data_IF_813192544134
#
_entry.id   IF_813192544134
#
_cell.length_a   1.000
_cell.length_b   1.000
_cell.length_c   1.000
_cell.angle_alpha   90.00
_cell.angle_beta   90.00
_cell.angle_gamma   90.00
#
_symmetry.space_group_name_H-M   'P 1'
#
loop_
_entity.id
_entity.type
_entity.pdbx_description
1 polymer ?
#
# COMPACT_ATOMS: atom_id res chain seq x y z
N UNK A 1 4.41 -6.68 -11.49
CA UNK A 1 4.03 -5.72 -12.58
C UNK A 1 2.80 -5.12 -12.06
N UNK A 2 2.35 -5.63 -11.22
CA UNK A 2 0.89 -4.62 -10.79
C UNK A 2 0.85 -3.56 -9.94
N UNK A 3 2.39 -3.37 -8.99
CA UNK A 3 2.25 -2.17 -8.29
C UNK A 3 2.07 -0.92 -9.08
N UNK A 4 2.59 -0.95 -10.06
CA UNK A 4 2.50 0.29 -11.25
C UNK A 4 1.97 1.22 -11.41
N UNK A 5 0.26 -0.04 -11.74
CA UNK A 5 -1.44 0.39 -11.52
C UNK A 5 -1.44 1.20 -9.99
N UNK A 6 -1.28 0.53 -9.04
CA UNK A 6 -1.58 1.13 -7.92
C UNK A 6 -0.62 2.70 -7.75
N UNK A 7 0.25 2.61 -8.17
CA UNK A 7 1.24 3.71 -7.73
C UNK A 7 0.76 4.83 -8.19
N UNK A 8 0.47 4.48 -9.68
CA UNK A 8 -0.26 6.36 -10.59
C UNK A 8 -1.41 6.33 -10.04
N UNK A 9 -2.07 5.39 -9.19
CA UNK A 9 -3.21 5.84 -8.77
C UNK A 9 -3.00 6.25 -7.40
N UNK A 10 -2.22 6.74 -6.66
CA UNK A 10 -1.58 6.87 -5.26
C UNK A 10 -0.79 8.24 -5.77
N UNK A 11 -0.52 8.93 -6.88
CA UNK A 11 0.05 9.52 -7.17
C UNK A 11 -0.22 11.14 -7.23
N UNK A 12 -2.16 10.65 -7.02
CA UNK A 12 -2.82 12.29 -6.70
C UNK A 12 -2.89 12.27 -5.33
N UNK A 13 -2.77 11.24 -4.59
CA UNK A 13 -3.03 11.03 -2.92
C UNK A 13 -2.23 11.56 -2.49
N UNK A 14 -2.69 12.98 -1.91
CA UNK A 14 -1.56 13.85 -1.17
C UNK A 14 -1.87 13.73 0.47
N UNK A 15 -3.29 12.85 1.27
CA UNK A 15 -3.32 12.70 2.10
C UNK A 15 -3.53 10.92 2.76
N UNK A 16 -3.48 10.69 3.74
CA UNK A 16 -4.14 9.23 4.17
C UNK A 16 -5.56 9.34 3.52
N UNK A 17 -6.45 10.44 4.21
CA UNK A 17 -7.73 10.12 3.90
C UNK A 17 -8.10 9.39 2.34
N UNK A 18 -7.43 10.27 1.23
CA UNK A 18 -7.47 10.28 -0.09
C UNK A 18 -7.14 9.01 -0.96
N UNK A 19 -6.25 8.44 0.54
CA UNK A 19 -5.62 6.78 0.03
C UNK A 19 -6.96 5.73 0.45
N UNK A 20 -7.22 6.32 1.68
CA UNK A 20 -8.76 5.41 2.18
C UNK A 20 -10.08 5.33 1.59
N UNK A 21 -10.05 6.63 0.95
CA UNK A 21 -11.47 7.03 0.05
C UNK A 21 -10.66 6.30 -1.45
N UNK A 22 -9.89 6.02 -1.68
CA UNK A 22 -8.96 4.89 -3.29
C UNK A 22 -9.35 3.58 -2.79
N UNK A 23 -8.49 3.19 -1.87
CA UNK A 23 -9.46 1.62 -1.22
C UNK A 23 -10.57 1.33 -1.27
N UNK A 24 -11.63 1.83 -0.94
CA UNK A 24 -12.78 1.71 -0.53
C UNK A 24 -13.24 1.84 -1.67
N UNK A 25 -12.85 2.67 -2.75
CA UNK A 25 -14.07 2.99 -4.05
C UNK A 25 -13.54 1.74 -5.13
N UNK A 26 -14.01 0.49 -5.05
CA UNK A 26 -13.99 0.03 -5.86
C UNK A 26 -13.90 -0.12 -7.17
N UNK A 27 -14.53 1.27 -7.99
CA UNK A 27 -14.56 1.65 -9.29
C UNK A 27 -13.87 3.05 -9.65
N UNK A 28 -13.09 3.30 -8.81
CA UNK A 28 -11.65 4.81 -9.27
C UNK A 28 -10.44 4.33 -10.19
N UNK A 29 -10.24 2.62 -9.93
CA UNK A 29 -9.43 2.06 -10.33
C UNK A 29 -8.89 0.74 -10.97
N UNK A 30 -8.09 0.29 -11.34
CA UNK A 30 -8.03 -0.67 -12.32
C UNK A 30 -7.19 -1.71 -10.96
N UNK A 31 -6.72 -1.15 -10.16
CA UNK A 31 -5.86 -2.05 -9.12
C UNK A 31 -6.89 -2.13 -7.78
N UNK A 32 -6.94 -3.02 -7.21
CA UNK A 32 -7.69 -3.94 -6.23
C UNK A 32 -7.04 -3.01 -4.83
N UNK A 33 -8.35 -3.31 -3.70
CA UNK A 33 -7.61 -2.26 -2.63
C UNK A 33 -6.55 -2.96 -1.73
N UNK A 34 -6.07 -4.01 -2.03
CA UNK A 34 -4.87 -4.87 -1.18
C UNK A 34 -3.35 -4.06 -2.17
N UNK A 35 -4.14 -3.83 -3.54
CA UNK A 35 -3.14 -3.63 -4.22
C UNK A 35 -2.21 -2.26 -3.81
N UNK A 36 -3.32 -1.39 -3.79
CA UNK A 36 -3.39 0.25 -3.47
C UNK A 36 -2.49 -0.07 -1.92
N UNK A 37 -3.07 -0.50 -1.21
CA UNK A 37 -2.57 -0.93 0.43
C UNK A 37 -1.15 -1.13 0.59
N UNK A 38 -0.94 -1.76 -0.13
CA UNK A 38 0.56 -2.88 -0.53
C UNK A 38 1.50 -1.71 -0.94
N UNK A 39 0.99 -0.79 -2.39
CA UNK A 39 1.66 -0.09 -3.08
C UNK A 39 2.04 1.13 -1.84
N UNK A 40 0.83 1.70 -0.95
CA UNK A 40 0.97 2.98 0.08
C UNK A 40 2.24 2.76 1.17
N UNK A 41 1.95 1.11 1.24
CA UNK A 41 3.01 0.32 2.91
C UNK A 41 4.44 0.67 2.18
N UNK A 42 5.10 0.18 0.81
CA UNK A 42 5.93 0.43 0.23
C UNK A 42 6.43 1.46 0.04
N UNK A 43 5.40 2.45 -0.45
CA UNK A 43 5.95 4.06 -0.89
C UNK A 43 6.35 4.39 0.47
N UNK A 44 5.59 4.36 1.56
CA UNK A 44 6.03 5.45 2.68
C UNK A 44 7.11 4.78 3.65
N UNK A 45 7.07 3.39 3.70
CA UNK A 45 8.66 2.93 4.16
C UNK A 45 9.80 3.33 3.54
N UNK A 46 9.76 3.49 1.90
CA UNK A 46 10.98 3.86 0.73
C UNK A 46 11.28 5.36 1.46
N UNK A 47 10.02 6.27 1.07
CA UNK A 47 10.13 7.48 1.54
C UNK A 47 10.47 7.94 3.20
N UNK A 48 9.93 7.76 4.15
CA UNK A 48 10.56 7.30 5.71
C UNK A 48 12.43 6.74 5.83
N UNK A 49 12.78 6.68 4.55
CA UNK A 49 14.14 6.02 4.90
C UNK A 49 14.02 4.86 5.40
N UNK A 50 12.89 4.02 5.92
CA UNK A 50 13.28 2.61 6.51
C UNK A 50 12.65 1.90 5.26
N UNK A 51 13.70 0.74 5.88
CA UNK A 51 13.77 -0.45 4.90
C UNK A 51 12.66 -1.16 4.45
N UNK A 52 12.46 -2.18 3.67
CA UNK A 52 10.88 -2.96 3.56
C UNK A 52 10.75 -4.21 4.46
N UNK A 53 11.33 -3.59 5.50
CA UNK A 53 11.01 -4.74 6.45
C UNK A 53 9.68 -5.14 7.03
N UNK A 54 9.00 -6.42 7.23
CA UNK A 54 8.01 -6.80 7.92
C UNK A 54 7.26 -5.99 9.10
N UNK A 55 8.24 -4.97 9.89
CA UNK A 55 7.48 -4.42 10.99
C UNK A 55 7.43 -3.22 10.57
N UNK A 56 8.32 -2.66 9.36
CA UNK A 56 7.82 -1.07 8.87
C UNK A 56 7.26 -1.32 7.73
N UNK A 57 6.97 -2.08 7.33
CA UNK A 57 5.66 -2.66 5.95
C UNK A 57 3.88 -3.22 7.13
N UNK A 58 4.22 -3.36 7.90
CA UNK A 58 3.05 -3.57 9.01
C UNK A 58 2.28 -2.42 9.52
N UNK A 59 3.60 -1.58 10.25
CA UNK A 59 3.36 -0.37 10.78
C UNK A 59 2.42 0.30 9.80
N UNK A 60 2.78 0.54 8.80
CA UNK A 60 2.10 1.84 7.22
C UNK A 60 0.94 1.18 7.11
N UNK A 61 0.60 -0.44 7.37
CA UNK A 61 -0.78 -0.68 6.73
C UNK A 61 -1.73 -0.41 7.73
N UNK A 62 -1.02 -0.92 9.49
CA UNK A 62 -2.06 -0.60 10.51
C UNK A 62 -2.78 1.05 10.45
N UNK A 63 -1.80 1.79 9.96
CA UNK A 63 -2.00 3.28 9.81
C UNK A 63 -3.37 3.23 8.77
N UNK A 64 -3.24 2.58 7.98
CA UNK A 64 -4.70 2.37 6.76
C UNK A 64 -5.79 1.83 7.57
N UNK A 65 -5.38 0.97 7.87
CA UNK A 65 -6.78 0.48 9.01
C UNK A 65 -7.29 1.11 10.28
N UNK A 66 -6.40 1.92 11.41
CA UNK A 66 -6.96 2.55 12.03
C UNK A 66 -7.52 3.89 11.39
N UNK A 67 -7.48 4.30 10.04
CA UNK A 67 -8.16 5.26 9.24
C UNK A 67 -9.33 5.13 8.62
N UNK A 68 -9.26 3.28 8.68
CA UNK A 68 -10.80 2.68 8.35
C UNK A 68 -10.79 2.80 6.73
N UNK A 69 -9.67 2.44 6.40
CA UNK A 69 -9.41 1.55 4.80
C UNK A 69 -10.13 -0.18 4.97
N UNK A 70 -10.80 -0.74 4.09
CA UNK A 70 -11.09 -1.64 3.93
C UNK A 70 -10.37 -2.51 3.06
N UNK A 71 -9.75 -3.72 3.31
CA UNK A 71 -8.73 -4.42 2.41
C UNK A 71 -8.21 -5.42 3.29
N UNK A 72 -8.19 -6.40 2.59
CA UNK A 72 -7.21 -7.94 3.22
C UNK A 72 -5.99 -7.58 3.62
N UNK A 73 -5.84 -7.15 4.84
CA UNK A 73 -4.55 -6.65 5.42
C UNK A 73 -3.64 -8.02 5.29
N UNK A 74 -3.79 -8.81 5.54
CA UNK A 74 -2.82 -10.27 5.47
C UNK A 74 -2.44 -10.77 4.10
N UNK A 75 -2.91 -10.25 2.86
CA UNK A 75 -3.01 -10.36 1.36
C UNK A 75 -1.95 -9.51 1.77
N UNK A 76 -2.40 -7.77 1.71
CA UNK A 76 -1.90 -7.04 1.49
C UNK A 76 -0.39 -6.98 2.00
N UNK A 77 0.06 -7.46 2.90
CA UNK A 77 1.22 -7.48 3.94
C UNK A 77 2.12 -8.10 3.18
N UNK A 78 1.61 -9.29 2.51
CA UNK A 78 2.43 -11.07 2.29
C UNK A 78 2.47 -10.43 0.94
N UNK A 79 1.75 -9.58 -0.09
CA UNK A 79 1.98 -9.09 -1.25
C UNK A 79 3.41 -7.77 -1.27
N UNK A 80 2.92 -6.96 0.14
CA UNK A 80 4.51 -5.82 0.10
C UNK A 80 6.10 -7.14 0.51
N UNK A 81 5.80 -7.83 1.15
CA UNK A 81 6.90 -9.02 1.58
C UNK A 81 7.51 -9.06 0.41
N UNK A 82 6.45 -10.18 -0.24
CA UNK A 82 6.77 -11.07 -1.57
C UNK A 82 7.86 -9.34 -2.50
N UNK A 83 6.92 -8.63 -3.13
CA UNK A 83 7.62 -7.40 -4.11
C UNK A 83 8.77 -6.81 -3.28
N UNK A 84 9.05 -6.35 -1.46
CA UNK A 84 10.13 -5.70 -0.82
C UNK A 84 11.44 -7.06 -1.06
N UNK A 85 10.90 -8.22 -1.29
CA UNK A 85 12.27 -9.36 -1.33
C UNK A 85 12.48 -9.16 -3.19
N UNK A 86 12.26 -9.06 -4.20
CA UNK A 86 12.05 -8.33 -5.86
C UNK A 86 12.97 -7.38 -5.82
N UNK A 87 12.75 -6.34 -4.95
CA UNK A 87 13.90 -5.75 -4.97
C UNK A 87 15.15 -5.09 -4.57
N UNK A 88 15.19 -6.36 -3.32
CA UNK A 88 16.35 -6.72 -3.07
C UNK A 88 17.55 -7.37 -3.51
N UNK A 89 16.86 -7.67 -3.93
CA UNK A 89 17.52 -9.16 -5.36
C UNK A 89 18.64 -8.11 -6.86
#
# INVERSE_FOLDING_TARGET
MTIRIANNALENCFSIDQVVELINDEMSTDATAEMVATAYAMNAAKDAGYGYDEDSLSAHLDCLVESGAEFDYQEALSSAIAESSILND
#
